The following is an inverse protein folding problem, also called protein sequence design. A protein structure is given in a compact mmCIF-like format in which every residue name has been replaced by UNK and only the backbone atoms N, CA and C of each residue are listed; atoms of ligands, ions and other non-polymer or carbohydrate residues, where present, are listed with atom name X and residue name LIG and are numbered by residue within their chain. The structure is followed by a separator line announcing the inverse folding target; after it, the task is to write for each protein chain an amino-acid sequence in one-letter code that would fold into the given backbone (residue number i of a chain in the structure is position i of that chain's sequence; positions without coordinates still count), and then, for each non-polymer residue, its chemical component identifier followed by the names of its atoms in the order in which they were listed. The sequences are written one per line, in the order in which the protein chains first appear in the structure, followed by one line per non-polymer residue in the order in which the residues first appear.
data_IF_523094801477
#
_entry.id   IF_523094801477
#
_cell.length_a   1.000
_cell.length_b   1.000
_cell.length_c   1.000
_cell.angle_alpha   90.00
_cell.angle_beta   90.00
_cell.angle_gamma   90.00
#
_symmetry.space_group_name_H-M   'P 1'
#
loop_
_entity.id
_entity.type
_entity.pdbx_description
1 polymer ?
#
# COMPACT_ATOMS: atom_id res chain seq x y z
N UNK A 1 0.80 -11.04 5.52
CA UNK A 1 -0.87 -11.35 5.28
C UNK A 1 -0.96 -11.71 7.09
N UNK A 2 -1.03 -12.20 7.71
CA UNK A 2 -1.54 -12.24 9.31
C UNK A 2 -1.19 -10.49 10.13
N UNK A 3 -0.16 -9.86 9.82
CA UNK A 3 0.23 -8.71 10.50
C UNK A 3 -1.13 -7.70 10.17
N UNK A 4 -1.67 -7.76 8.23
CA UNK A 4 -2.49 -6.28 8.01
C UNK A 4 -3.60 -7.12 8.27
N UNK A 5 -3.81 -8.75 8.00
CA UNK A 5 -5.19 -8.90 8.93
C UNK A 5 -5.74 -8.51 10.12
N UNK A 6 -4.62 -8.56 11.30
CA UNK A 6 -4.73 -8.56 13.08
C UNK A 6 -4.80 -6.72 12.96
N UNK A 7 -4.40 -5.92 11.64
CA UNK A 7 -4.67 -4.63 11.74
C UNK A 7 -5.72 -4.21 11.92
N UNK A 8 -6.72 -4.86 10.55
CA UNK A 8 -7.86 -4.62 10.07
C UNK A 8 -8.80 -5.57 11.35
N UNK A 9 -8.65 -6.41 12.15
CA UNK A 9 -9.66 -7.51 12.60
C UNK A 9 -10.35 -6.40 13.24
N UNK A 10 -11.87 -6.76 12.76
CA UNK A 10 -13.27 -6.31 13.27
C UNK A 10 -13.88 -5.75 12.08
N UNK A 11 -12.70 -5.52 11.28
CA UNK A 11 -13.37 -3.92 10.12
C UNK A 11 -14.42 -5.02 8.77
N UNK A 12 -15.00 -5.18 8.94
CA UNK A 12 -16.10 -5.83 7.60
C UNK A 12 -15.99 -5.08 6.42
N UNK A 13 -15.55 -3.84 6.00
CA UNK A 13 -15.27 -3.38 4.84
C UNK A 13 -14.20 -3.81 4.48
N UNK A 14 -12.88 -4.53 4.77
CA UNK A 14 -11.60 -4.67 4.60
C UNK A 14 -11.77 -6.36 4.76
N UNK A 15 -11.36 -6.58 3.11
CA UNK A 15 -10.82 -8.04 3.36
C UNK A 15 -9.11 -7.71 2.54
N UNK A 16 -8.60 -8.95 3.38
CA UNK A 16 -7.02 -8.84 2.90
C UNK A 16 -6.80 -9.83 1.97
N UNK A 17 -6.19 -10.23 0.74
CA UNK A 17 -5.92 -10.77 -0.04
C UNK A 17 -4.47 -11.12 -0.80
N UNK A 18 -3.86 -11.87 -1.05
CA UNK A 18 -2.57 -12.17 -1.61
C UNK A 18 -2.92 -12.44 -2.70
N UNK A 19 -2.34 -12.00 -4.13
CA UNK A 19 -2.57 -12.62 -5.46
C UNK A 19 -1.13 -12.61 -6.07
N UNK A 20 -1.16 -13.43 -7.62
CA UNK A 20 -0.29 -13.56 -7.92
C UNK A 20 -0.53 -13.32 -9.56
N UNK A 21 1.11 -12.51 -10.16
CA UNK A 21 0.68 -11.79 -11.84
C UNK A 21 0.04 -10.38 -11.39
N UNK A 22 -0.58 -9.68 -12.67
CA UNK A 22 -0.96 -8.41 -12.43
C UNK A 22 -1.29 -7.49 -11.94
N UNK A 23 -1.59 -6.54 -10.93
CA UNK A 23 -2.59 -6.00 -10.60
C UNK A 23 -3.61 -5.67 -10.82
N UNK A 24 -3.68 -5.36 -11.96
CA UNK A 24 -4.87 -5.09 -13.01
C UNK A 24 -5.73 -6.25 -13.33
N UNK A 25 -5.30 -7.51 -13.21
CA UNK A 25 -6.03 -8.66 -13.77
C UNK A 25 -6.84 -9.54 -12.21
N UNK A 26 -6.19 -9.13 -10.86
CA UNK A 26 -6.39 -9.30 -9.47
C UNK A 26 -7.45 -7.97 -9.57
N UNK A 27 -7.19 -6.65 -9.72
CA UNK A 27 -8.88 -5.64 -9.49
C UNK A 27 -9.40 -6.04 -10.37
N UNK A 28 -9.65 -6.40 -11.73
CA UNK A 28 -10.85 -6.78 -12.39
C UNK A 28 -11.09 -8.66 -11.67
N UNK A 29 -10.37 -9.03 -11.27
CA UNK A 29 -11.26 -10.93 -10.52
C UNK A 29 -12.36 -10.25 -9.47
N UNK A 30 -11.51 -9.10 -8.44
CA UNK A 30 -12.50 -8.75 -7.48
C UNK A 30 -13.54 -7.68 -7.99
N UNK A 31 -13.59 -7.27 -9.08
CA UNK A 31 -14.53 -6.57 -9.76
C UNK A 31 -14.47 -4.99 -8.88
N UNK A 32 -13.62 -4.68 -8.46
CA UNK A 32 -12.81 -3.11 -8.57
C UNK A 32 -12.86 -2.44 -9.65
N UNK A 33 -13.13 -1.12 -9.43
CA UNK A 33 -12.84 0.08 -10.54
C UNK A 33 -11.94 1.14 -10.00
N UNK A 34 -11.40 1.09 -8.77
CA UNK A 34 -10.59 1.93 -8.34
C UNK A 34 -9.69 1.10 -7.80
N UNK A 35 -7.70 1.25 -8.11
CA UNK A 35 -6.59 0.95 -7.27
C UNK A 35 -6.28 2.53 -6.43
N UNK A 36 -6.50 2.41 -5.21
CA UNK A 36 -5.65 3.58 -4.01
C UNK A 36 -4.27 3.59 -4.21
N UNK A 37 -3.40 4.99 -4.65
CA UNK A 37 -1.73 4.54 -4.14
C UNK A 37 -2.02 5.62 -3.10
N UNK A 38 -1.04 5.82 -2.40
CA UNK A 38 -0.36 6.65 -1.72
C UNK A 38 1.17 7.70 -1.97
N UNK A 39 0.99 8.82 -1.97
CA UNK A 39 2.36 9.37 -2.49
C UNK A 39 2.82 10.25 -1.61
N UNK A 40 4.16 10.22 -1.04
CA UNK A 40 4.61 11.01 0.00
C UNK A 40 5.28 12.30 -0.41
N UNK A 41 5.86 12.09 -1.57
CA UNK A 41 6.82 13.05 -2.36
C UNK A 41 6.72 12.93 -3.89
N UNK A 42 7.13 13.86 -4.63
CA UNK A 42 7.41 13.62 -5.92
C UNK A 42 7.87 12.97 -6.37
N UNK A 43 8.85 11.93 -6.08
CA UNK A 43 10.15 10.90 -6.20
C UNK A 43 8.42 9.38 -6.59
N UNK A 44 7.68 9.80 -5.31
CA UNK A 44 6.68 8.54 -5.39
C UNK A 44 5.40 8.57 -7.01
N UNK A 45 5.60 9.87 -7.06
CA UNK A 45 4.52 10.20 -8.36
C UNK A 45 5.22 9.82 -9.83
N UNK A 46 6.65 9.99 -9.42
CA UNK A 46 7.08 9.89 -11.24
C UNK A 46 7.53 8.37 -11.48
N UNK A 47 7.44 7.71 -9.92
CA UNK A 47 7.41 5.88 -9.89
C UNK A 47 5.90 5.49 -10.67
N UNK A 48 5.30 5.92 -10.09
CA UNK A 48 4.02 5.21 -9.62
C UNK A 48 2.64 5.61 -11.20
N UNK A 49 3.44 6.97 -11.57
CA UNK A 49 2.75 7.59 -12.91
C UNK A 49 2.71 6.80 -13.84
N UNK A 50 3.90 6.17 -14.28
CA UNK A 50 3.81 5.25 -15.55
C UNK A 50 3.18 3.97 -15.04
N UNK A 51 3.11 3.38 -14.07
CA UNK A 51 2.64 2.34 -14.07
C UNK A 51 1.00 2.42 -14.11
N UNK A 52 0.72 3.46 -13.63
CA UNK A 52 -0.90 3.91 -13.40
C UNK A 52 -1.52 4.22 -14.60
N UNK A 53 -0.73 4.90 -15.86
CA UNK A 53 -1.11 4.98 -17.30
C UNK A 53 -0.66 3.49 -18.06
N UNK A 54 0.13 2.75 -17.43
CA UNK A 54 0.09 1.34 -18.46
C UNK A 54 -1.24 0.45 -17.90
N UNK A 55 -1.53 0.51 -16.27
CA UNK A 55 -2.75 0.54 -16.35
C UNK A 55 -4.07 -0.11 -16.49
N UNK A 56 -4.41 1.46 -17.17
CA UNK A 56 -5.19 2.16 -17.62
C UNK A 56 -5.59 2.01 -19.37
N UNK A 57 -3.82 1.48 -19.57
CA UNK A 57 -4.45 1.18 -21.32
C UNK A 57 -4.67 -0.17 -21.17
N UNK A 58 -4.22 -1.09 -20.24
CA UNK A 58 -4.11 -2.59 -19.79
C UNK A 58 -5.97 -2.67 -19.81
N UNK A 59 -6.36 -2.17 -19.01
CA UNK A 59 -7.83 -1.79 -18.46
C UNK A 59 -8.66 -0.56 -18.68
N UNK A 60 -9.12 -0.04 -19.49
CA UNK A 60 -9.72 1.67 -18.92
C UNK A 60 -10.85 1.76 -18.12
N UNK A 61 -11.48 0.69 -17.86
CA UNK A 61 -12.49 0.64 -16.78
C UNK A 61 -11.98 1.15 -15.57
N UNK A 62 -10.58 0.15 -15.18
CA UNK A 62 -10.42 0.40 -13.72
C UNK A 62 -9.03 1.92 -13.89
N UNK A 63 -9.43 2.64 -12.59
CA UNK A 63 -9.05 4.28 -12.18
C UNK A 63 -7.87 3.97 -11.39
N UNK A 64 -6.79 4.53 -11.97
CA UNK A 64 -5.78 4.34 -10.17
C UNK A 64 -6.22 5.95 -9.64
N UNK A 65 -6.30 5.93 -8.85
CA UNK A 65 -6.76 7.49 -7.66
C UNK A 65 -5.34 7.43 -6.59
N UNK A 66 -4.86 8.69 -6.69
CA UNK A 66 -3.47 9.36 -6.02
C UNK A 66 -4.01 9.77 -5.10
N UNK A 67 -3.70 9.40 -3.53
CA UNK A 67 -4.05 10.11 -2.61
C UNK A 67 -2.72 10.72 -1.33
N UNK A 68 -2.30 11.99 -1.50
CA UNK A 68 -1.13 12.68 -0.61
C UNK A 68 -1.81 12.30 0.50
N UNK A 69 -0.30 11.46 1.50
CA UNK A 69 0.26 10.98 2.50
C UNK A 69 0.28 12.53 3.32
N UNK A 70 -0.10 12.34 4.71
CA UNK A 70 0.31 13.19 5.47
C UNK A 70 1.70 13.39 6.07
N UNK A 71 1.60 15.09 6.51
CA UNK A 71 3.02 14.87 6.94
C UNK A 71 3.76 14.32 7.54
N UNK A 72 3.20 14.08 8.40
CA UNK A 72 3.55 13.50 9.67
C UNK A 72 4.03 11.84 9.33
N UNK A 73 3.13 11.79 8.23
CA UNK A 73 3.22 9.74 7.78
C UNK A 73 4.30 9.98 6.43
N UNK A 74 4.90 10.90 5.65
CA UNK A 74 5.84 11.05 4.88
C UNK A 74 7.24 10.37 4.75
N UNK A 75 7.87 10.44 6.28
CA UNK A 75 8.91 9.83 6.14
C UNK A 75 9.10 8.30 6.10
N UNK A 76 7.78 7.80 6.79
CA UNK A 76 8.12 6.27 7.47
C UNK A 76 7.88 5.44 5.91
N UNK A 77 9.05 4.26 5.67
CA UNK A 77 8.64 3.64 4.89
C UNK A 77 9.29 2.01 5.73
N UNK A 78 8.39 0.94 4.75
CA UNK A 78 9.29 -0.30 5.55
C UNK A 78 10.78 -0.74 5.67
N UNK A 79 11.59 0.15 4.51
CA UNK A 79 13.31 -0.01 4.33
C UNK A 79 13.85 0.36 5.42
N UNK A 80 12.89 1.69 6.32
CA UNK A 80 14.08 2.50 7.17
C UNK A 80 13.34 1.59 8.55
N UNK A 81 11.91 1.66 8.72
CA UNK A 81 11.47 0.43 9.92
C UNK A 81 12.42 -0.60 10.26
N UNK A 82 12.36 -1.56 9.11
CA UNK A 82 13.63 -2.72 8.94
C UNK A 82 14.43 -2.80 9.50
N UNK A 83 15.69 -1.15 9.34
CA UNK A 83 17.08 -0.89 9.54
C UNK A 83 16.81 -1.06 10.65
N UNK A 84 16.04 0.22 11.40
CA UNK A 84 15.54 0.58 12.88
C UNK A 84 15.66 -1.05 13.99
N UNK A 85 14.91 -2.10 13.38
CA UNK A 85 14.87 -3.37 13.98
C UNK A 85 15.82 -3.64 13.68
N UNK A 86 16.72 -3.87 12.55
CA UNK A 86 17.61 -4.88 12.50
C UNK A 86 18.85 -4.17 13.46
N UNK A 87 18.49 -3.20 13.92
CA UNK A 87 19.94 -2.41 14.79
C UNK A 87 19.34 -2.34 16.00
N UNK A 88 18.24 -2.86 16.43
CA UNK A 88 17.81 -2.69 17.46
C UNK A 88 17.11 -2.01 18.35
N UNK A 89 17.09 -0.72 17.58
CA UNK A 89 16.27 0.30 18.18
C UNK A 89 14.66 0.12 17.92
N UNK A 90 14.21 1.38 18.85
CA UNK A 90 12.56 1.21 18.98
C UNK A 90 11.81 1.38 17.42
N UNK A 91 11.02 0.72 17.09
CA UNK A 91 10.23 1.30 15.83
C UNK A 91 9.06 1.34 16.35
N UNK A 92 8.10 0.97 17.07
CA UNK A 92 6.92 1.52 17.93
C UNK A 92 5.89 2.63 17.42
N UNK A 93 6.62 3.16 17.19
CA UNK A 93 6.05 4.97 16.79
C UNK A 93 5.89 4.71 14.99
N UNK A 94 6.23 3.79 14.66
CA UNK A 94 6.11 3.40 12.95
C UNK A 94 5.08 2.26 12.37
N UNK A 95 4.38 1.57 13.40
CA UNK A 95 4.02 0.39 12.93
C UNK A 95 3.23 0.45 14.24
N UNK A 96 1.67 -0.35 13.31
CA UNK A 96 0.86 -0.92 14.56
C UNK A 96 0.84 -1.81 15.41
N UNK A 97 0.30 -1.71 16.42
CA UNK A 97 0.52 -3.23 17.44
C UNK A 97 0.15 -4.30 17.29
N UNK A 98 -0.42 -4.49 16.43
CA UNK A 98 -0.89 -5.48 15.35
C UNK A 98 0.70 -6.32 15.27
N UNK A 99 1.76 -5.32 14.82
CA UNK A 99 2.93 -5.82 14.08
C UNK A 99 4.10 -6.12 15.39
N UNK A 100 3.99 -7.28 15.54
CA UNK A 100 4.98 -7.98 16.54
C UNK A 100 5.91 -8.36 15.62
N UNK A 101 7.26 -7.55 16.35
CA UNK A 101 8.69 -7.74 16.02
C UNK A 101 9.25 -8.55 16.88
#
# INVERSE_FOLDING_TARGET
MKWIEKTFEGNPKIKVQSYNGLTIDFAKSVKADIIFRGLRSGVDFEYEKPIAETNQLLNPSINTVFLLTHKEFGMISSSIVREIIKNNGNANSFIPDSVTI
#
